data_IF_326547532650
#
_entry.id   IF_326547532650
#
_cell.length_a   1.000
_cell.length_b   1.000
_cell.length_c   1.000
_cell.angle_alpha   90.00
_cell.angle_beta   90.00
_cell.angle_gamma   90.00
#
_symmetry.space_group_name_H-M   'P 1'
#
loop_
_entity.id
_entity.type
_entity.pdbx_description
1 polymer ?
#
# COMPACT_ATOMS: atom_id res chain seq x y z
N UNK A 1 10.75 24.98 52.37
CA UNK A 1 8.99 25.31 51.49
C UNK A 1 9.13 26.52 51.15
N UNK A 2 8.65 26.64 49.47
CA UNK A 2 8.97 27.57 48.78
C UNK A 2 8.56 27.19 47.16
N UNK A 3 7.22 26.06 46.95
CA UNK A 3 7.03 25.56 45.32
C UNK A 3 6.81 26.56 44.63
N UNK A 4 7.89 26.97 44.14
CA UNK A 4 7.67 27.62 42.58
C UNK A 4 7.31 26.62 41.46
N UNK A 5 5.44 26.36 41.26
CA UNK A 5 5.69 25.87 40.10
C UNK A 5 5.30 26.65 38.96
N UNK A 6 6.15 26.65 37.82
CA UNK A 6 6.21 27.16 36.70
C UNK A 6 4.43 26.37 36.09
N UNK A 7 3.79 26.74 36.10
CA UNK A 7 2.31 26.57 35.19
C UNK A 7 3.04 27.15 33.66
N UNK A 8 2.22 26.08 32.98
CA UNK A 8 2.79 26.93 31.02
C UNK A 8 3.43 25.96 30.39
N UNK A 9 3.30 24.94 30.07
CA UNK A 9 3.08 24.79 28.13
C UNK A 9 2.86 23.52 28.36
N UNK A 10 1.12 23.42 28.32
CA UNK A 10 0.42 22.30 27.61
C UNK A 10 0.73 22.57 26.20
N UNK A 11 1.75 21.66 25.62
CA UNK A 11 1.84 21.86 23.98
C UNK A 11 0.56 20.98 23.13
N UNK A 12 0.04 21.91 22.71
CA UNK A 12 -1.74 21.67 22.03
C UNK A 12 -0.93 20.49 21.20
N UNK A 13 -0.80 19.13 20.92
CA UNK A 13 -0.69 18.16 19.66
C UNK A 13 -1.64 18.52 18.61
N UNK A 14 -1.75 19.72 17.81
CA UNK A 14 -2.73 19.72 17.20
C UNK A 14 -2.61 18.55 16.24
N UNK A 15 -3.48 17.83 15.53
CA UNK A 15 -3.25 16.87 14.33
C UNK A 15 -3.14 17.76 12.93
N UNK A 16 -2.00 17.22 12.75
CA UNK A 16 -1.52 17.69 11.26
C UNK A 16 -2.29 17.35 10.59
N UNK A 17 -3.34 17.57 9.81
CA UNK A 17 -3.90 17.92 8.58
C UNK A 17 -3.33 17.22 7.49
N UNK A 18 -3.22 16.40 7.36
CA UNK A 18 -2.03 15.94 5.64
C UNK A 18 -3.11 16.84 4.27
N UNK A 19 -2.43 17.28 3.94
CA UNK A 19 -2.77 18.31 2.45
C UNK A 19 -3.17 17.45 1.90
N UNK A 20 -4.37 17.45 0.92
CA UNK A 20 -4.74 17.04 0.04
C UNK A 20 -3.75 16.99 -1.31
N UNK A 21 -3.81 16.34 -1.51
CA UNK A 21 -2.68 16.43 -3.19
C UNK A 21 -4.13 16.75 -3.89
N UNK A 22 -3.40 17.89 -5.12
CA UNK A 22 -4.38 18.71 -5.76
C UNK A 22 -4.48 17.78 -6.79
N UNK A 23 -4.90 16.81 -7.19
CA UNK A 23 -5.18 15.61 -8.29
C UNK A 23 -4.71 16.06 -9.82
N UNK A 24 -3.55 16.75 -10.18
CA UNK A 24 -4.10 16.61 -11.68
C UNK A 24 -4.31 15.44 -12.24
N UNK A 25 -4.94 15.71 -13.18
CA UNK A 25 -5.36 13.94 -14.41
C UNK A 25 -4.18 13.40 -14.52
N UNK A 26 -4.54 11.79 -14.54
CA UNK A 26 -3.08 11.36 -14.72
C UNK A 26 -3.09 10.33 -15.66
N UNK A 27 -2.11 10.74 -16.64
CA UNK A 27 -2.12 9.78 -17.63
C UNK A 27 -2.09 8.24 -17.99
N UNK A 28 -3.06 7.88 -18.32
CA UNK A 28 -2.93 6.32 -18.24
C UNK A 28 -1.67 5.54 -19.49
N UNK A 29 -1.09 6.97 -19.86
CA UNK A 29 -0.01 6.28 -20.99
C UNK A 29 0.94 6.28 -20.48
N UNK A 30 1.52 6.92 -19.06
CA UNK A 30 2.20 7.09 -18.22
C UNK A 30 3.38 5.64 -18.28
N UNK A 31 4.78 5.62 -18.66
CA UNK A 31 5.55 4.56 -18.12
C UNK A 31 5.79 4.84 -17.16
N UNK A 32 5.80 3.97 -15.96
CA UNK A 32 6.23 3.57 -14.29
C UNK A 32 7.05 2.31 -14.35
N UNK A 33 8.23 2.38 -14.34
CA UNK A 33 9.21 1.26 -13.48
C UNK A 33 9.44 1.05 -12.21
N UNK A 34 9.15 -0.11 -11.88
CA UNK A 34 8.69 -0.30 -10.52
C UNK A 34 10.10 -1.22 -10.22
N UNK A 35 10.63 -1.58 -9.66
CA UNK A 35 11.93 -2.30 -9.03
C UNK A 35 11.00 -3.90 -8.48
N UNK A 36 10.89 -5.18 -9.30
CA UNK A 36 10.32 -5.91 -8.70
C UNK A 36 11.25 -7.37 -7.75
N UNK A 37 11.39 -7.66 -7.13
CA UNK A 37 11.84 -8.55 -6.29
C UNK A 37 11.55 -10.19 -7.02
N UNK A 38 12.21 -10.87 -7.22
CA UNK A 38 11.65 -12.11 -8.02
C UNK A 38 12.28 -13.33 -7.05
N UNK A 39 11.02 -14.26 -6.70
CA UNK A 39 11.40 -15.35 -6.15
C UNK A 39 12.22 -16.18 -6.20
N UNK A 40 13.33 -16.72 -5.58
CA UNK A 40 14.15 -17.18 -5.09
C UNK A 40 15.72 -16.89 -5.86
N UNK A 41 15.78 -15.07 -5.87
CA UNK A 41 16.79 -14.10 -6.42
C UNK A 41 17.02 -12.97 -5.02
N UNK A 42 18.47 -12.88 -5.31
CA UNK A 42 18.63 -11.96 -4.16
C UNK A 42 18.79 -10.77 -5.10
N UNK A 43 18.44 -10.64 -6.54
CA UNK A 43 18.38 -9.57 -7.35
C UNK A 43 16.93 -9.07 -7.91
N UNK A 44 16.76 -7.76 -7.57
CA UNK A 44 15.77 -7.16 -8.46
C UNK A 44 15.97 -6.55 -9.78
N UNK A 45 14.61 -6.57 -10.31
CA UNK A 45 14.79 -6.69 -12.01
C UNK A 45 13.75 -5.21 -11.96
N UNK A 46 14.19 -3.92 -12.71
CA UNK A 46 12.96 -3.24 -12.77
C UNK A 46 12.23 -3.89 -14.17
N UNK A 47 11.02 -3.47 -13.89
CA UNK A 47 9.64 -3.98 -14.86
C UNK A 47 8.47 -2.43 -15.36
N UNK A 48 9.05 -2.21 -16.81
CA UNK A 48 8.02 -0.68 -16.86
C UNK A 48 7.19 -1.30 -17.61
N UNK A 49 6.30 -0.70 -17.14
CA UNK A 49 4.57 -0.77 -17.60
C UNK A 49 4.14 0.47 -18.04
N UNK A 50 2.90 0.62 -18.80
CA UNK A 50 1.90 1.86 -18.36
C UNK A 50 1.12 1.81 -16.62
N UNK A 51 0.68 3.10 -16.64
CA UNK A 51 0.23 3.04 -15.53
C UNK A 51 -1.49 2.21 -15.89
N UNK A 52 -1.81 1.70 -16.79
CA UNK A 52 -3.37 1.09 -17.27
C UNK A 52 -2.78 0.00 -17.50
N UNK A 53 -1.51 -0.40 -17.44
CA UNK A 53 -0.98 -2.23 -17.41
C UNK A 53 -0.92 -2.63 -16.17
N UNK A 54 0.12 -1.34 -14.89
CA UNK A 54 0.05 -2.03 -13.80
C UNK A 54 -1.44 -1.82 -13.31
N UNK A 55 -2.75 -1.25 -13.34
CA UNK A 55 -4.16 -1.68 -13.04
C UNK A 55 -4.49 -2.96 -13.22
N UNK A 56 -4.09 -2.93 -14.82
CA UNK A 56 -4.74 -4.30 -15.29
C UNK A 56 -3.84 -5.71 -14.21
N UNK A 57 -2.17 -5.29 -14.22
CA UNK A 57 -1.81 -6.45 -13.24
C UNK A 57 -2.22 -6.68 -11.79
N UNK A 58 -2.67 -5.14 -10.81
CA UNK A 58 -2.83 -5.62 -9.82
C UNK A 58 -4.01 -5.87 -9.72
N UNK A 59 -5.07 -6.07 -11.00
CA UNK A 59 -6.41 -6.35 -10.20
C UNK A 59 -6.56 -8.21 -10.84
N UNK A 60 -5.57 -8.28 -11.37
CA UNK A 60 -5.67 -9.82 -11.93
C UNK A 60 -5.01 -10.62 -10.69
N UNK A 61 -3.85 -10.12 -9.72
CA UNK A 61 -3.05 -9.95 -9.04
C UNK A 61 -4.63 -10.48 -7.69
N UNK A 62 -5.18 -9.44 -7.71
CA UNK A 62 -6.62 -9.13 -6.44
C UNK A 62 -7.14 -10.44 -6.80
N UNK A 63 -7.81 -10.85 -7.93
CA UNK A 63 -8.28 -11.88 -8.32
C UNK A 63 -8.08 -13.60 -8.10
N UNK A 64 -6.64 -13.09 -8.70
CA UNK A 64 -6.25 -14.42 -8.28
C UNK A 64 -5.66 -15.23 -7.27
N UNK A 65 -5.80 -14.11 -6.13
CA UNK A 65 -5.75 -14.33 -5.16
C UNK A 65 -6.48 -14.59 -4.06
N UNK A 66 -7.89 -13.85 -4.40
CA UNK A 66 -9.26 -14.00 -3.75
C UNK A 66 -9.69 -15.55 -4.22
N UNK A 67 -9.88 -16.33 -4.91
CA UNK A 67 -9.85 -17.02 -5.64
C UNK A 67 -8.88 -18.28 -4.86
N UNK A 68 -7.98 -18.44 -5.05
CA UNK A 68 -6.72 -19.41 -4.00
C UNK A 68 -7.30 -19.37 -2.35
N UNK A 69 -8.07 -18.50 -1.85
CA UNK A 69 -8.70 -18.13 -0.49
C UNK A 69 -9.67 -18.79 -0.68
N UNK A 70 -10.76 -18.53 -1.79
CA UNK A 70 -12.06 -19.25 -1.80
C UNK A 70 -11.60 -20.81 -1.98
N UNK A 71 -10.47 -21.42 -2.44
CA UNK A 71 -10.25 -22.70 -2.79
C UNK A 71 -9.85 -23.22 -0.97
N UNK A 72 -9.16 -22.51 -0.62
CA UNK A 72 -8.42 -23.06 0.64
C UNK A 72 -10.04 -23.27 1.92
N UNK A 73 -10.70 -22.35 2.02
CA UNK A 73 -11.76 -22.30 2.48
C UNK A 73 -12.59 -23.92 2.35
N UNK A 74 -12.62 -23.75 1.04
CA UNK A 74 -13.41 -24.79 0.54
C UNK A 74 -13.25 -26.30 1.29
N UNK A 75 -11.94 -26.28 0.88
CA UNK A 75 -10.80 -27.24 1.45
C UNK A 75 -10.86 -27.75 2.60
N UNK A 76 -10.83 -26.85 3.51
CA UNK A 76 -10.67 -26.46 4.61
C UNK A 76 -12.48 -27.32 5.40
N UNK A 77 -13.50 -27.58 4.53
CA UNK A 77 -14.64 -27.99 4.92
C UNK A 77 -15.05 -29.09 4.79
N UNK A 78 -14.13 -29.81 4.30
CA UNK A 78 -14.14 -31.46 3.81
C UNK A 78 -14.43 -31.94 5.55
N UNK A 79 -15.14 -32.49 5.96
CA UNK A 79 -15.07 -33.87 6.96
C UNK A 79 -14.22 -34.95 6.27
N UNK A 80 -12.83 -35.39 7.02
CA UNK A 80 -12.40 -36.38 6.70
C UNK A 80 -13.02 -37.79 6.77
#
# INVERSE_FOLDING_TARGET
>A
MKILVPVALLVLAGPTLAAARDGKPVDPNQRICKAVEVTGSRFTKKTCHTRAEWAQLDKAGADAADEAMKTRRADSAWPQ
#
